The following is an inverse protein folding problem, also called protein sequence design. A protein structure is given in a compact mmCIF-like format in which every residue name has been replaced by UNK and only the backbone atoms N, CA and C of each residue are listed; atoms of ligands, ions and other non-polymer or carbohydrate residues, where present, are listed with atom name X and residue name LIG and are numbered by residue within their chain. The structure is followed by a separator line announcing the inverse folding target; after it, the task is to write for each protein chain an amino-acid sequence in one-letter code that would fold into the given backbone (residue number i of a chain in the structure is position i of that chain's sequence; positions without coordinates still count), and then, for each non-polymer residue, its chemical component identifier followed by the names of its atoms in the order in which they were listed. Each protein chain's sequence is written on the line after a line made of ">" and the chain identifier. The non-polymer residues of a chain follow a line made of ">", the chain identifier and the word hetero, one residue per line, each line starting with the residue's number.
data_IF_165102340536
#
_entry.id   IF_165102340536
#
_cell.length_a   1.000
_cell.length_b   1.000
_cell.length_c   1.000
_cell.angle_alpha   90.00
_cell.angle_beta   90.00
_cell.angle_gamma   90.00
#
_symmetry.space_group_name_H-M   'P 1'
#
loop_
_entity.id
_entity.type
_entity.pdbx_description
1 polymer ?
#
# COMPACT_ATOMS: atom_id res chain seq x y z
N UNK A 1 7.53 -19.00 8.08
CA UNK A 1 6.37 -18.45 8.68
C UNK A 1 5.27 -17.91 6.83
N UNK A 2 3.89 -18.06 7.64
CA UNK A 2 2.79 -18.02 6.26
C UNK A 2 2.19 -16.43 6.17
N UNK A 3 2.11 -16.02 7.44
CA UNK A 3 1.24 -14.72 7.85
C UNK A 3 2.01 -13.36 7.70
N UNK A 4 1.48 -12.22 6.99
CA UNK A 4 2.14 -10.74 7.63
C UNK A 4 1.15 -10.13 7.44
N UNK A 5 1.09 -8.84 8.92
CA UNK A 5 0.16 -7.88 8.30
C UNK A 5 0.97 -6.67 8.16
N UNK A 6 0.86 -6.13 7.65
CA UNK A 6 1.84 -4.58 7.23
C UNK A 6 1.09 -3.38 7.37
N UNK A 7 2.02 -2.01 7.61
CA UNK A 7 1.46 -0.73 7.74
C UNK A 7 1.48 -0.28 6.48
N UNK A 8 0.70 0.80 6.34
CA UNK A 8 0.88 1.63 5.12
C UNK A 8 2.41 2.21 5.04
N UNK A 9 2.78 2.28 4.12
CA UNK A 9 4.11 2.48 4.07
C UNK A 9 4.07 3.66 2.18
N UNK A 10 4.98 4.74 2.50
CA UNK A 10 5.22 4.98 1.37
C UNK A 10 5.83 4.82 0.76
N UNK A 11 5.80 5.67 -0.46
CA UNK A 11 6.56 5.46 -1.82
C UNK A 11 6.92 6.51 -2.31
N UNK A 12 8.16 7.04 -2.49
CA UNK A 12 8.75 8.33 -2.57
C UNK A 12 8.92 8.44 -4.05
N UNK A 13 8.52 9.72 -4.62
CA UNK A 13 8.65 10.56 -5.52
C UNK A 13 9.63 11.59 -5.30
N UNK A 14 9.71 12.29 -6.30
CA UNK A 14 10.89 13.58 -6.23
C UNK A 14 10.56 13.97 -5.02
N UNK A 15 9.27 14.98 -4.78
CA UNK A 15 9.27 15.41 -3.69
C UNK A 15 9.96 15.22 -1.85
N UNK A 16 8.80 13.74 -2.22
CA UNK A 16 9.28 12.53 -0.70
C UNK A 16 11.16 12.64 -0.88
N UNK A 17 11.72 12.35 -1.84
CA UNK A 17 13.18 12.02 -2.16
C UNK A 17 13.88 13.42 -1.17
N UNK A 18 13.17 14.95 -1.90
CA UNK A 18 14.00 15.96 -1.58
C UNK A 18 13.74 16.28 0.28
N UNK A 19 12.22 16.05 0.91
CA UNK A 19 12.01 16.16 1.77
C UNK A 19 12.68 15.12 3.03
N UNK A 20 12.74 13.72 2.61
CA UNK A 20 13.26 12.90 3.76
C UNK A 20 14.78 12.87 3.04
N UNK A 21 15.23 13.54 2.41
CA UNK A 21 16.60 13.60 2.26
C UNK A 21 16.77 12.09 1.45
N UNK A 22 16.57 11.33 0.76
CA UNK A 22 16.42 10.03 0.43
C UNK A 22 17.88 9.90 -0.49
N UNK A 23 18.54 8.62 -0.19
CA UNK A 23 19.52 8.49 -1.07
C UNK A 23 19.19 8.08 -2.41
N UNK A 24 18.02 7.57 -2.95
CA UNK A 24 17.57 7.39 -4.35
C UNK A 24 15.66 7.04 -4.07
N UNK A 25 15.47 7.22 -5.23
CA UNK A 25 13.66 7.14 -5.17
C UNK A 25 13.59 5.20 -5.20
N UNK A 26 13.26 5.43 -4.02
CA UNK A 26 12.98 4.04 -3.86
C UNK A 26 11.56 3.10 -4.25
N UNK A 27 11.81 1.86 -4.71
CA UNK A 27 10.77 0.95 -5.62
C UNK A 27 9.65 1.20 -4.38
N UNK A 28 8.29 0.94 -4.77
CA UNK A 28 7.24 0.40 -3.38
C UNK A 28 7.57 -0.79 -2.81
N UNK A 29 7.48 -0.71 -1.72
CA UNK A 29 7.30 -1.80 -0.62
C UNK A 29 6.33 -3.06 -0.96
N UNK A 30 4.91 -2.46 -1.17
CA UNK A 30 4.41 -3.07 -1.89
C UNK A 30 4.06 -3.85 -3.30
N UNK A 31 4.80 -3.13 -3.89
CA UNK A 31 5.30 -4.00 -5.62
C UNK A 31 6.46 -4.38 -5.03
N UNK A 32 7.28 -4.56 -4.32
CA UNK A 32 8.59 -5.44 -4.02
C UNK A 32 8.28 -6.85 -3.74
N UNK A 33 7.23 -6.37 -2.45
CA UNK A 33 6.73 -7.77 -1.62
C UNK A 33 6.25 -8.71 -2.52
N UNK A 34 5.05 -7.95 -3.23
CA UNK A 34 4.16 -8.67 -4.13
C UNK A 34 5.07 -9.38 -5.32
N UNK A 35 5.80 -9.02 -5.91
CA UNK A 35 7.02 -9.11 -7.06
C UNK A 35 7.54 -10.85 -6.19
N UNK A 36 7.69 -10.69 -5.10
CA UNK A 36 8.01 -11.49 -4.33
C UNK A 36 7.69 -12.76 -4.35
N UNK A 37 6.35 -12.86 -3.48
CA UNK A 37 4.67 -13.46 -3.82
C UNK A 37 4.39 -14.19 -4.72
N UNK A 38 4.08 -13.44 -5.42
CA UNK A 38 4.07 -13.65 -6.78
C UNK A 38 2.04 -14.14 -6.70
N UNK A 39 1.07 -13.47 -5.99
CA UNK A 39 0.11 -13.46 -5.35
C UNK A 39 -0.78 -12.40 -5.91
N UNK A 40 -2.20 -12.42 -5.83
CA UNK A 40 -3.44 -11.71 -6.22
C UNK A 40 -3.64 -10.90 -4.49
N UNK A 41 -4.03 -9.99 -5.14
CA UNK A 41 -4.76 -8.59 -4.19
C UNK A 41 -6.11 -8.71 -4.20
N UNK A 42 -6.70 -9.24 -2.76
CA UNK A 42 -8.45 -8.91 -3.15
C UNK A 42 -8.53 -7.56 -2.30
N UNK A 43 -9.61 -7.04 -2.50
CA UNK A 43 -10.10 -5.56 -1.76
C UNK A 43 -11.14 -6.23 -1.59
N UNK A 44 -12.38 -6.08 -0.46
CA UNK A 44 -13.46 -5.97 -0.05
C UNK A 44 -14.05 -4.65 1.27
N UNK A 45 -14.79 -3.87 0.62
CA UNK A 45 -15.36 -2.35 1.78
C UNK A 45 -15.43 -3.25 2.93
N UNK A 46 -15.63 -2.27 4.56
CA UNK A 46 -15.78 -2.99 5.73
C UNK A 46 -17.39 -2.06 5.30
N UNK A 47 -18.52 -3.11 5.34
CA UNK A 47 -19.91 -2.47 5.38
C UNK A 47 -20.88 -1.72 6.47
N UNK A 48 -20.93 -0.33 6.83
CA UNK A 48 -21.32 0.02 8.04
C UNK A 48 -22.82 0.56 7.62
N UNK A 49 -23.96 0.11 8.93
CA UNK A 49 -25.26 0.39 8.45
C UNK A 49 -25.40 1.41 8.58
N UNK A 50 -24.94 2.77 9.08
CA UNK A 50 -25.33 4.27 9.12
C UNK A 50 -24.27 4.69 8.46
N UNK A 51 -23.38 4.63 7.46
CA UNK A 51 -22.85 4.70 5.77
C UNK A 51 -23.38 4.73 5.06
N UNK A 52 -23.78 5.81 4.24
CA UNK A 52 -24.58 5.64 3.45
C UNK A 52 -23.54 5.54 1.73
N UNK A 53 -24.09 4.58 1.06
CA UNK A 53 -23.62 3.83 -0.01
C UNK A 53 -22.88 5.37 -0.77
N UNK A 54 -22.18 5.63 -2.01
CA UNK A 54 -22.45 6.46 -2.93
C UNK A 54 -23.02 5.80 -4.08
N UNK A 55 -23.59 4.81 -3.99
CA UNK A 55 -24.32 4.45 -5.16
C UNK A 55 -25.07 3.46 -4.11
N UNK A 56 -26.71 3.62 -4.35
CA UNK A 56 -26.88 2.81 -3.97
C UNK A 56 -27.42 1.41 -4.17
#
# INVERSE_FOLDING_TARGET
>A
YNVAIKCATITPDEDRVREFKLKQMWKSPNGTIRNILNGTVFREPIICKNVPKLVP
#
